data_IF_016811269271
#
_entry.id   IF_016811269271
#
_cell.length_a   1.000
_cell.length_b   1.000
_cell.length_c   1.000
_cell.angle_alpha   90.00
_cell.angle_beta   90.00
_cell.angle_gamma   90.00
#
_symmetry.space_group_name_H-M   'P 1'
#
loop_
_entity.id
_entity.type
_entity.pdbx_description
1 polymer ?
#
# COMPACT_ATOMS: atom_id res chain seq x y z
N UNK A 1 1.73 12.42 2.11
CA UNK A 1 0.82 12.19 2.30
C UNK A 1 0.55 11.09 2.65
N UNK A 2 -0.58 10.85 3.88
CA UNK A 2 -0.45 9.77 4.84
C UNK A 2 -1.72 8.78 4.10
N UNK A 3 -2.28 8.82 3.11
CA UNK A 3 -3.78 8.36 3.05
C UNK A 3 -3.05 6.36 2.17
N UNK A 4 -3.53 5.66 2.94
CA UNK A 4 -3.97 4.72 2.86
C UNK A 4 -4.85 4.42 1.66
N UNK A 5 -4.70 4.31 0.32
CA UNK A 5 -5.75 3.79 -0.82
C UNK A 5 -6.50 2.50 -0.61
N UNK A 6 -6.19 1.44 0.12
CA UNK A 6 -6.70 0.37 0.01
C UNK A 6 -7.88 0.37 0.51
N UNK A 7 -8.63 1.32 1.04
CA UNK A 7 -9.83 1.35 2.01
C UNK A 7 -10.68 1.76 0.57
N UNK A 8 -10.27 2.65 0.50
CA UNK A 8 -11.17 3.72 -0.65
C UNK A 8 -11.42 2.95 -2.00
N UNK A 9 -10.12 1.99 -2.58
CA UNK A 9 -10.17 1.12 -3.38
C UNK A 9 -11.40 0.24 -2.90
N UNK A 10 -11.42 -0.79 -2.13
CA UNK A 10 -12.53 -1.78 -1.21
C UNK A 10 -13.76 -0.55 -1.76
N UNK A 11 -14.01 0.27 -0.87
CA UNK A 11 -15.38 0.83 -1.36
C UNK A 11 -15.49 1.11 -2.94
N UNK A 12 -14.70 1.28 -3.74
CA UNK A 12 -14.80 1.42 -5.07
C UNK A 12 -15.22 0.27 -5.74
N UNK A 13 -14.64 -0.89 -5.42
CA UNK A 13 -14.73 -2.19 -5.96
C UNK A 13 -16.38 -2.24 -5.48
N UNK A 14 -16.86 -2.46 -4.25
CA UNK A 14 -18.51 -2.26 -4.19
C UNK A 14 -19.10 -1.34 -4.77
N UNK A 15 -18.76 -0.21 -5.33
CA UNK A 15 -19.81 0.73 -5.27
C UNK A 15 -19.76 0.17 -7.26
N UNK A 16 -18.71 -0.08 -7.54
CA UNK A 16 -18.69 -0.12 -9.23
C UNK A 16 -18.49 -1.99 -9.38
N UNK A 17 -18.59 -2.43 -9.37
CA UNK A 17 -18.41 -4.27 -9.55
C UNK A 17 -17.52 -4.38 -10.67
N UNK A 18 -18.51 -3.69 -11.73
CA UNK A 18 -18.12 -4.38 -12.93
C UNK A 18 -16.55 -3.13 -13.32
N UNK A 19 -16.25 -2.70 -12.83
CA UNK A 19 -15.22 -1.81 -13.15
C UNK A 19 -14.12 -2.13 -12.17
N UNK A 20 -12.49 -1.97 -12.75
CA UNK A 20 -11.23 -2.29 -12.28
C UNK A 20 -10.82 -1.01 -11.18
N UNK A 21 -10.95 -2.10 -9.87
CA UNK A 21 -10.40 -0.42 -8.69
C UNK A 21 -8.97 -1.02 -8.59
N UNK A 22 -8.19 0.40 -8.58
CA UNK A 22 -6.88 -0.28 -8.52
C UNK A 22 -6.38 0.81 -7.58
N UNK A 23 -5.54 0.52 -6.64
CA UNK A 23 -5.25 0.69 -5.49
C UNK A 23 -3.51 1.46 -5.52
N UNK A 24 -2.87 2.60 -5.59
CA UNK A 24 -1.32 3.17 -5.96
C UNK A 24 -0.42 3.49 -4.69
N UNK A 25 -0.18 2.90 -3.90
CA UNK A 25 0.29 3.27 -2.84
C UNK A 25 1.51 3.11 -2.43
N UNK A 26 1.75 3.85 -1.08
CA UNK A 26 3.67 3.60 -0.91
C UNK A 26 3.74 2.52 0.32
N UNK A 27 4.70 1.72 0.06
CA UNK A 27 4.93 0.54 1.23
C UNK A 27 4.86 0.90 2.52
N UNK A 28 5.24 2.47 2.97
CA UNK A 28 5.19 2.83 4.68
C UNK A 28 3.07 2.83 4.49
N UNK A 29 2.53 3.64 3.23
CA UNK A 29 0.92 4.12 3.44
C UNK A 29 0.61 2.03 3.38
N UNK A 30 1.00 1.57 2.54
CA UNK A 30 0.27 0.12 2.80
C UNK A 30 0.54 -0.64 4.08
N UNK A 31 1.39 -0.58 4.81
CA UNK A 31 1.61 -1.51 5.85
C UNK A 31 0.86 -0.93 7.16
N UNK A 32 0.28 0.09 7.24
CA UNK A 32 -0.61 0.98 8.10
C UNK A 32 -2.07 0.15 8.15
N UNK A 33 -2.19 -0.08 6.69
CA UNK A 33 -3.43 -0.69 6.81
C UNK A 33 -3.50 -1.80 5.83
N UNK A 34 -2.88 -3.22 6.37
CA UNK A 34 -2.31 -4.27 5.11
C UNK A 34 -3.26 -5.12 5.16
N UNK A 35 -3.45 -5.61 6.74
CA UNK A 35 -5.15 -6.31 7.17
C UNK A 35 -5.86 -6.17 6.47
N UNK A 36 -6.70 -5.00 5.82
CA UNK A 36 -7.80 -4.85 5.14
C UNK A 36 -8.01 -6.03 3.84
N UNK A 37 -6.74 -6.46 3.70
CA UNK A 37 -6.77 -7.59 2.38
C UNK A 37 -7.90 -8.63 2.98
N UNK A 38 -7.76 -8.87 4.27
CA UNK A 38 -9.27 -10.40 4.35
C UNK A 38 -10.05 -9.25 4.17
N UNK A 39 -10.52 -8.21 4.15
CA UNK A 39 -12.16 -7.84 3.49
C UNK A 39 -12.08 -8.08 2.04
N UNK A 40 -10.85 -7.97 1.19
CA UNK A 40 -11.25 -8.15 -0.14
C UNK A 40 -11.63 -9.94 -0.03
N UNK A 41 -10.83 -10.63 0.66
CA UNK A 41 -10.81 -12.34 0.70
C UNK A 41 -12.43 -12.60 1.50
N UNK A 42 -13.06 -11.66 2.13
CA UNK A 42 -14.05 -11.94 2.77
C UNK A 42 -15.50 -11.75 1.74
N UNK A 43 -15.33 -10.71 0.79
CA UNK A 43 -16.02 -10.10 -0.26
C UNK A 43 -15.80 -10.55 -1.40
N UNK A 44 -15.28 -11.37 -2.20
CA UNK A 44 -14.47 -12.09 -3.30
C UNK A 44 -14.23 -10.57 -4.23
N UNK A 45 -13.65 -9.23 -3.70
CA UNK A 45 -13.23 -8.25 -4.31
C UNK A 45 -11.97 -8.54 -5.08
N UNK A 46 -12.34 -7.93 -6.54
CA UNK A 46 -10.82 -7.89 -7.52
C UNK A 46 -10.55 -6.69 -6.98
N UNK A 47 -10.13 -6.11 -6.13
CA UNK A 47 -9.52 -5.18 -6.36
C UNK A 47 -7.65 -5.33 -6.46
N UNK A 48 -7.36 -4.43 -7.42
CA UNK A 48 -5.52 -4.70 -7.63
C UNK A 48 -4.72 -3.67 -7.06
N UNK A 49 -3.78 -3.90 -6.20
CA UNK A 49 -2.55 -3.22 -5.72
C UNK A 49 -1.62 -3.08 -6.24
N UNK A 50 -0.51 -2.03 -6.42
CA UNK A 50 0.10 -1.37 -6.96
C UNK A 50 1.05 -1.32 -6.24
N UNK A 51 2.44 -1.48 -5.21
CA UNK A 51 3.14 -0.82 -4.28
C UNK A 51 4.02 -0.40 -4.74
N UNK A 52 4.39 0.84 -4.27
CA UNK A 52 5.98 1.38 -4.37
C UNK A 52 6.66 1.58 -3.31
N UNK A 53 8.08 0.66 -3.14
CA UNK A 53 8.18 0.31 -2.19
C UNK A 53 9.98 0.54 -2.31
N UNK A 54 9.86 1.86 -1.87
CA UNK A 54 11.31 2.83 -1.89
C UNK A 54 12.19 2.37 -0.25
N UNK A 55 11.54 2.03 0.31
CA UNK A 55 11.61 1.19 1.96
C UNK A 55 11.84 2.81 2.90
N UNK A 56 10.96 4.04 2.47
CA UNK A 56 10.97 5.19 3.54
C UNK A 56 9.53 5.75 3.45
N UNK A 57 9.61 6.62 4.37
CA UNK A 57 8.73 7.97 4.36
C UNK A 57 8.84 9.08 3.10
N UNK A 58 8.87 8.90 2.10
CA UNK A 58 9.65 9.40 1.05
C UNK A 58 9.04 10.48 1.09
N UNK A 59 7.66 10.98 1.44
CA UNK A 59 7.51 12.65 1.60
C UNK A 59 8.08 13.08 3.14
N UNK A 60 8.28 12.77 4.48
CA UNK A 60 8.64 12.62 5.38
C UNK A 60 10.26 13.29 4.99
N UNK A 61 11.06 12.20 4.80
CA UNK A 61 12.75 12.47 4.01
C UNK A 61 12.50 13.38 3.14
N UNK A 62 11.63 13.84 1.96
CA UNK A 62 11.72 15.25 1.34
C UNK A 62 11.54 16.14 2.26
N UNK A 63 10.37 16.08 2.96
CA UNK A 63 10.41 17.35 3.98
C UNK A 63 11.72 17.98 4.83
N UNK A 64 12.34 16.91 5.71
CA UNK A 64 13.07 17.20 6.33
C UNK A 64 14.21 17.15 5.88
N UNK A 65 14.82 16.70 4.34
CA UNK A 65 15.72 17.51 3.75
C UNK A 65 15.82 18.87 2.92
N UNK A 66 14.56 19.58 2.85
CA UNK A 66 14.19 20.39 2.16
C UNK A 66 14.07 21.70 3.10
N UNK A 67 13.40 21.60 4.53
CA UNK A 67 13.18 22.40 5.19
C UNK A 67 13.96 22.31 6.60
N UNK A 68 14.33 21.51 7.00
CA UNK A 68 15.04 21.13 8.53
C UNK A 68 16.83 21.44 8.12
N UNK A 69 17.69 21.06 7.09
CA UNK A 69 19.17 20.71 7.01
C UNK A 69 19.06 19.51 8.00
N UNK A 70 18.38 19.11 8.51
CA UNK A 70 18.43 18.26 9.69
C UNK A 70 18.56 16.54 8.46
N UNK A 71 19.53 16.12 9.59
CA UNK A 71 19.96 14.33 9.34
C UNK A 71 18.46 13.89 9.02
N UNK A 72 17.79 12.74 8.12
CA UNK A 72 17.19 11.72 8.04
C UNK A 72 16.82 11.10 9.39
N UNK A 73 15.70 11.26 9.91
CA UNK A 73 15.19 10.58 11.49
C UNK A 73 14.23 9.85 11.35
N UNK A 74 14.09 8.77 11.85
CA UNK A 74 12.75 8.08 11.95
C UNK A 74 12.05 7.56 10.41
N UNK A 75 12.59 7.98 9.28
CA UNK A 75 11.77 7.64 7.72
C UNK A 75 12.43 6.47 6.80
N UNK A 76 13.44 5.69 8.01
CA UNK A 76 13.57 4.42 6.80
C UNK A 76 12.34 3.18 7.43
N UNK A 77 11.73 2.49 6.81
CA UNK A 77 10.65 1.08 7.17
C UNK A 77 11.74 0.16 6.93
N UNK A 78 10.99 -0.50 7.74
CA UNK A 78 11.85 -2.24 7.81
C UNK A 78 10.89 -2.61 6.58
N UNK A 79 11.93 -3.70 6.01
CA UNK A 79 11.47 -4.50 4.80
C UNK A 79 10.29 -5.30 5.06
N UNK A 80 9.51 -5.15 4.01
CA UNK A 80 8.29 -6.26 4.23
C UNK A 80 8.31 -6.58 3.18
N UNK A 81 8.04 -8.32 2.38
CA UNK A 81 7.76 -8.62 1.60
C UNK A 81 6.29 -8.79 1.41
N UNK A 82 5.84 -8.06 0.91
CA UNK A 82 4.10 -7.64 0.41
C UNK A 82 3.76 -8.39 -0.40
N UNK A 83 4.43 -9.20 -1.34
CA UNK A 83 4.04 -10.58 -2.38
C UNK A 83 3.69 -11.91 -1.57
N UNK A 84 5.10 -12.09 -0.91
CA UNK A 84 4.72 -12.82 0.22
C UNK A 84 3.25 -12.99 0.93
N UNK A 85 3.35 -11.77 1.96
CA UNK A 85 1.95 -11.52 2.41
C UNK A 85 1.18 -11.58 1.54
N UNK A 86 0.57 -11.35 0.52
CA UNK A 86 -0.37 -11.63 -0.52
C UNK A 86 -0.66 -12.90 -0.21
N UNK A 87 0.40 -13.96 -0.71
CA UNK A 87 -0.20 -15.31 -1.24
C UNK A 87 0.12 -16.39 -0.21
N UNK A 88 0.34 -15.76 1.01
CA UNK A 88 -0.40 -16.56 2.47
C UNK A 88 -1.70 -16.37 2.49
N UNK A 89 -2.31 -15.51 1.98
CA UNK A 89 -3.53 -15.10 2.06
C UNK A 89 -4.88 -15.37 1.16
N UNK A 90 -4.07 -15.34 -0.12
CA UNK A 90 -4.96 -15.36 -2.00
C UNK A 90 -3.95 -15.89 -2.51
N UNK A 91 -4.58 -17.38 -3.13
CA UNK A 91 -3.79 -18.02 -4.07
C UNK A 91 -3.54 -17.54 -5.60
N UNK A 92 -4.47 -16.65 -6.04
CA UNK A 92 -3.87 -15.13 -6.99
C UNK A 92 -2.83 -14.40 -6.62
N UNK A 93 -1.96 -13.80 -7.46
CA UNK A 93 -1.34 -12.92 -6.73
C UNK A 93 -2.19 -11.17 -6.93
N UNK A 94 -2.61 -10.91 -5.89
CA UNK A 94 -3.72 -9.51 -6.23
C UNK A 94 -2.22 -8.21 -6.38
N UNK A 95 -1.41 -8.25 -5.97
CA UNK A 95 -0.73 -7.47 -5.56
C UNK A 95 0.95 -7.45 -6.27
N UNK A 96 1.11 -6.33 -6.64
CA UNK A 96 2.16 -6.41 -7.78
C UNK A 96 2.61 -4.86 -6.91
N UNK A 97 4.36 -5.58 -6.76
CA UNK A 97 5.26 -4.50 -6.02
C UNK A 97 6.30 -3.75 -7.32
N UNK A 98 5.81 -2.13 -7.68
CA UNK A 98 6.88 -1.60 -8.36
C UNK A 98 8.35 -1.07 -6.87
N UNK A 99 9.10 -1.00 -7.75
CA UNK A 99 10.61 -0.51 -6.82
C UNK A 99 10.31 0.18 -6.27
#
# INVERSE_FOLDING_TARGET
>A
MWITLLVYAIATQIAYPNRQSIAFVGDGGFSMLMAEFVTCIKYPLSVKVVIVKNGTLGQIKWEQMMHLGNPEFGCFLQSINFAAFARELVAEPIVQELI
#
